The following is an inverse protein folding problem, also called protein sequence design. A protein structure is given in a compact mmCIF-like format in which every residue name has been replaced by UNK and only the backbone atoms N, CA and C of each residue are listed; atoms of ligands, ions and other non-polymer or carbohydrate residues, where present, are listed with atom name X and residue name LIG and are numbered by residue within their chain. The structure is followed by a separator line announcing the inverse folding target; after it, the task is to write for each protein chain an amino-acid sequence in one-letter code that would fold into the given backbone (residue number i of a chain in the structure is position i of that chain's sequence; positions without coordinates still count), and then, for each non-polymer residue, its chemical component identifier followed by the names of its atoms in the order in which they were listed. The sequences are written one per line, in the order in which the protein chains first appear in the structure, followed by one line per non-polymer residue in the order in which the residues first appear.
data_IF_110897008527
#
_entry.id   IF_110897008527
#
_cell.length_a   1.000
_cell.length_b   1.000
_cell.length_c   1.000
_cell.angle_alpha   90.00
_cell.angle_beta   90.00
_cell.angle_gamma   90.00
#
_symmetry.space_group_name_H-M   'P 1'
#
loop_
_entity.id
_entity.type
_entity.pdbx_description
1 polymer ?
#
# COMPACT_ATOMS: atom_id res chain seq x y z
N UNK A 1 -47.59 2.71 9.17
CA UNK A 1 -46.83 0.83 8.66
C UNK A 1 -45.73 1.26 8.08
N UNK A 2 -44.75 1.37 8.57
CA UNK A 2 -43.28 1.54 7.85
C UNK A 2 -42.80 0.43 7.76
N UNK A 3 -42.35 0.64 5.95
CA UNK A 3 -41.42 -0.70 5.93
C UNK A 3 -40.26 -0.12 5.78
N UNK A 4 -39.67 -0.72 6.56
CA UNK A 4 -37.74 -0.96 6.69
C UNK A 4 -37.37 -2.00 5.57
N UNK A 5 -36.49 -2.10 4.94
CA UNK A 5 -35.66 -2.49 3.98
C UNK A 5 -34.42 -3.07 3.80
N UNK A 6 -34.21 -3.62 4.88
CA UNK A 6 -33.36 -4.77 5.33
C UNK A 6 -32.22 -4.89 4.50
N UNK A 7 -31.31 -4.03 4.41
CA UNK A 7 -30.16 -4.61 3.49
C UNK A 7 -29.28 -5.14 4.29
N UNK A 8 -28.88 -6.47 3.61
CA UNK A 8 -28.57 -7.74 4.06
C UNK A 8 -26.44 -7.19 3.57
N UNK A 9 -25.41 -7.04 3.84
CA UNK A 9 -24.18 -7.57 3.79
C UNK A 9 -24.19 -8.57 3.54
N UNK A 10 -23.63 -9.20 2.55
CA UNK A 10 -23.55 -10.65 2.14
C UNK A 10 -22.44 -10.93 2.38
N UNK A 11 -22.01 -11.67 3.75
CA UNK A 11 -20.56 -12.52 4.34
C UNK A 11 -20.00 -12.67 3.12
N UNK A 12 -18.44 -12.47 2.45
CA UNK A 12 -18.36 -13.52 1.70
C UNK A 12 -16.59 -13.33 2.78
N UNK A 13 -16.34 -13.78 3.65
CA UNK A 13 -15.31 -14.45 4.55
C UNK A 13 -15.11 -15.58 3.40
N UNK A 14 -14.06 -15.98 2.78
CA UNK A 14 -13.31 -17.30 2.76
C UNK A 14 -12.12 -17.20 3.73
N UNK A 15 -11.67 -17.87 3.99
CA UNK A 15 -10.63 -18.18 5.21
C UNK A 15 -9.51 -19.05 4.40
N UNK A 16 -7.78 -18.38 4.32
CA UNK A 16 -7.12 -19.47 4.56
C UNK A 16 -5.82 -18.98 5.14
N UNK A 17 -5.64 -19.83 6.60
CA UNK A 17 -4.69 -19.55 7.54
C UNK A 17 -3.38 -20.52 7.14
N UNK A 18 -1.95 -19.95 6.60
CA UNK A 18 -1.03 -20.85 7.07
C UNK A 18 0.04 -20.17 7.64
N UNK A 19 0.49 -20.64 8.63
CA UNK A 19 1.35 -20.18 9.37
C UNK A 19 2.97 -20.80 8.96
N UNK A 20 3.78 -19.51 9.16
CA UNK A 20 5.32 -20.21 8.63
C UNK A 20 6.04 -20.11 10.16
N UNK A 21 6.36 -21.68 10.77
CA UNK A 21 7.09 -21.59 11.65
C UNK A 21 8.50 -22.39 11.19
N UNK A 22 9.85 -21.45 11.20
CA UNK A 22 10.79 -21.79 10.91
C UNK A 22 11.65 -21.93 11.94
N UNK A 23 12.52 -23.03 12.29
CA UNK A 23 13.21 -22.63 13.34
C UNK A 23 14.64 -22.46 12.87
N UNK A 24 15.65 -22.02 14.14
CA UNK A 24 16.66 -20.99 13.86
C UNK A 24 18.17 -21.91 13.58
N UNK A 25 18.25 -20.95 13.43
CA UNK A 25 20.33 -21.27 13.85
C UNK A 25 20.95 -19.86 14.03
N UNK A 26 21.20 -19.64 15.43
CA UNK A 26 22.24 -17.77 15.34
C UNK A 26 23.67 -18.39 15.08
N UNK A 27 23.93 -17.39 14.01
CA UNK A 27 25.37 -16.98 13.89
C UNK A 27 25.74 -15.72 13.64
N UNK A 28 26.20 -15.41 14.99
CA UNK A 28 26.68 -14.41 14.54
C UNK A 28 27.87 -13.28 14.12
N UNK A 29 27.48 -12.79 13.03
CA UNK A 29 28.48 -11.95 12.01
C UNK A 29 28.28 -10.47 12.38
N UNK A 30 29.62 -9.69 12.83
CA UNK A 30 30.15 -8.59 12.92
C UNK A 30 29.37 -7.48 12.00
N UNK A 31 28.87 -6.74 12.43
CA UNK A 31 28.47 -5.31 11.35
C UNK A 31 29.70 -4.13 11.46
N UNK A 32 30.17 -3.76 10.51
CA UNK A 32 30.96 -2.58 10.77
C UNK A 32 30.63 -1.82 9.10
N UNK A 33 30.80 -0.60 8.74
CA UNK A 33 30.30 0.48 8.22
C UNK A 33 29.52 0.34 6.97
N UNK A 34 28.78 0.85 6.41
CA UNK A 34 28.04 1.78 6.07
C UNK A 34 28.98 2.77 4.74
N UNK A 35 28.37 2.16 3.66
CA UNK A 35 28.59 3.27 2.00
C UNK A 35 27.84 3.48 1.87
N UNK A 36 27.63 5.28 1.80
CA UNK A 36 27.18 6.87 1.47
C UNK A 36 25.73 6.65 0.76
N UNK A 37 24.76 6.51 0.47
CA UNK A 37 23.37 6.82 -0.09
C UNK A 37 23.50 8.54 -0.99
N UNK A 38 24.23 8.15 -1.89
CA UNK A 38 24.01 8.66 -2.92
C UNK A 38 22.95 8.41 -3.62
N UNK A 39 21.95 9.49 -3.43
CA UNK A 39 20.26 8.89 -4.49
C UNK A 39 21.19 8.98 -6.01
N UNK A 40 21.45 8.06 -6.53
CA UNK A 40 21.14 7.50 -7.93
C UNK A 40 19.84 7.29 -8.23
N UNK A 41 19.49 8.36 -8.96
CA UNK A 41 17.91 8.73 -9.53
C UNK A 41 17.97 7.28 -10.67
N UNK A 42 16.96 6.40 -10.02
CA UNK A 42 16.36 5.59 -11.37
C UNK A 42 16.48 5.49 -12.11
N UNK A 43 16.97 4.50 -13.27
CA UNK A 43 17.89 4.66 -14.19
C UNK A 43 16.19 4.09 -15.10
N UNK A 44 16.08 5.17 -16.24
CA UNK A 44 14.94 4.56 -17.19
C UNK A 44 14.64 3.63 -18.33
N UNK A 45 15.92 2.66 -17.88
CA UNK A 45 16.03 1.68 -18.60
C UNK A 45 16.66 1.82 -20.15
N UNK A 46 15.94 1.25 -21.49
CA UNK A 46 16.31 1.45 -22.68
C UNK A 46 14.70 2.11 -23.40
N UNK A 47 14.99 3.99 -23.53
CA UNK A 47 14.28 4.81 -23.65
C UNK A 47 13.30 4.39 -25.05
N UNK A 48 12.02 4.29 -24.88
CA UNK A 48 11.01 3.94 -25.81
C UNK A 48 10.45 5.10 -26.57
N UNK A 49 9.62 5.90 -25.78
CA UNK A 49 9.15 7.20 -25.86
C UNK A 49 10.38 8.37 -26.81
N UNK A 50 9.23 8.48 -28.15
CA UNK A 50 10.32 9.89 -29.14
C UNK A 50 10.21 11.12 -28.62
N UNK A 51 11.51 12.15 -29.13
CA UNK A 51 12.00 13.30 -28.42
C UNK A 51 10.60 13.76 -28.45
N UNK A 52 10.91 14.94 -27.57
CA UNK A 52 9.81 15.79 -26.92
C UNK A 52 8.41 15.16 -25.86
N UNK A 53 8.32 13.56 -25.87
CA UNK A 53 7.78 13.11 -25.30
C UNK A 53 7.83 12.92 -23.54
N UNK A 54 6.84 12.68 -22.66
CA UNK A 54 7.47 12.03 -21.54
C UNK A 54 8.21 10.59 -21.45
N UNK A 55 9.21 10.62 -20.65
CA UNK A 55 10.25 9.72 -20.81
C UNK A 55 9.28 8.26 -20.27
N UNK A 56 9.35 7.13 -21.56
CA UNK A 56 8.96 6.16 -21.19
C UNK A 56 9.90 5.22 -21.71
N UNK A 57 9.97 3.62 -21.07
CA UNK A 57 11.33 2.88 -21.85
C UNK A 57 11.41 1.76 -20.69
N UNK A 58 12.00 0.58 -21.51
CA UNK A 58 12.06 -0.72 -21.01
C UNK A 58 12.90 -0.92 -20.27
N UNK A 59 12.97 -1.93 -19.45
CA UNK A 59 14.19 -2.48 -18.39
C UNK A 59 14.90 -3.01 -19.32
N UNK A 60 16.80 -2.65 -19.16
CA UNK A 60 17.87 -2.99 -19.70
C UNK A 60 18.98 -3.60 -18.44
N UNK A 61 17.63 -4.19 -17.48
CA UNK A 61 18.68 -4.92 -16.65
C UNK A 61 17.46 -5.25 -15.48
N UNK A 62 17.94 -5.97 -14.44
CA UNK A 62 17.12 -6.51 -13.14
C UNK A 62 15.81 -7.50 -13.44
N UNK A 63 14.79 -7.04 -14.27
CA UNK A 63 14.24 -7.61 -14.87
C UNK A 63 14.14 -7.77 -16.69
N UNK A 64 13.54 -8.56 -17.44
CA UNK A 64 13.70 -8.51 -18.99
C UNK A 64 11.98 -7.66 -19.18
N UNK A 65 12.22 -6.44 -20.01
CA UNK A 65 10.59 -6.48 -20.54
C UNK A 65 9.32 -7.31 -20.93
N UNK A 66 9.86 -8.38 -21.18
CA UNK A 66 8.96 -9.62 -21.49
C UNK A 66 8.30 -10.19 -20.36
N UNK A 67 8.81 -10.20 -19.11
CA UNK A 67 8.68 -10.89 -17.55
C UNK A 67 7.45 -9.67 -17.66
N UNK A 68 7.82 -8.14 -17.50
CA UNK A 68 7.39 -6.88 -17.06
C UNK A 68 5.90 -7.16 -17.55
N UNK A 69 5.63 -7.50 -19.49
CA UNK A 69 5.03 -7.64 -20.32
C UNK A 69 4.23 -8.87 -19.79
N UNK A 70 4.89 -9.70 -19.09
CA UNK A 70 3.79 -10.80 -19.64
C UNK A 70 3.06 -10.99 -17.89
N UNK A 71 3.48 -10.20 -16.88
CA UNK A 71 2.91 -10.00 -15.48
C UNK A 71 1.81 -9.05 -15.65
N UNK A 72 1.65 -8.28 -16.25
CA UNK A 72 1.12 -7.03 -17.10
C UNK A 72 -0.69 -8.15 -17.40
N UNK A 73 0.06 -8.75 -18.70
CA UNK A 73 -1.11 -9.73 -19.11
C UNK A 73 -1.40 -10.82 -18.69
N UNK A 74 -1.15 -11.08 -17.75
CA UNK A 74 -1.31 -12.88 -17.10
C UNK A 74 -1.86 -12.80 -15.64
N UNK A 75 -1.24 -11.38 -14.89
CA UNK A 75 -1.89 -10.93 -13.44
C UNK A 75 -2.68 -9.70 -13.34
N UNK A 76 -1.91 -8.76 -13.62
CA UNK A 76 -2.88 -7.20 -13.46
C UNK A 76 -3.64 -6.69 -14.57
N UNK A 77 -3.27 -7.02 -16.23
CA UNK A 77 -4.64 -6.12 -17.37
C UNK A 77 -5.63 -6.62 -17.34
N UNK A 78 -6.00 -6.09 -18.38
CA UNK A 78 -7.75 -6.06 -19.01
C UNK A 78 -8.28 -7.15 -19.35
N UNK A 79 -7.35 -8.20 -19.23
CA UNK A 79 -7.52 -9.70 -20.05
C UNK A 79 -7.73 -10.58 -19.47
N UNK A 80 -7.43 -10.49 -17.89
CA UNK A 80 -6.81 -11.42 -16.96
C UNK A 80 -8.06 -12.07 -16.62
N UNK A 81 -8.13 -13.19 -16.06
CA UNK A 81 -9.00 -13.92 -15.57
C UNK A 81 -8.91 -13.54 -13.76
N UNK A 82 -10.28 -12.38 -13.29
CA UNK A 82 -10.03 -12.25 -11.58
C UNK A 82 -10.06 -13.54 -10.80
N UNK A 83 -9.12 -13.62 -9.97
CA UNK A 83 -8.86 -14.21 -9.00
C UNK A 83 -8.85 -13.88 -7.60
N UNK A 84 -8.43 -14.46 -6.32
CA UNK A 84 -7.88 -14.07 -5.36
C UNK A 84 -6.20 -13.55 -5.85
N UNK A 85 -5.34 -13.84 -7.19
CA UNK A 85 -4.12 -13.70 -6.97
C UNK A 85 -3.83 -12.72 -8.09
N UNK A 86 -5.34 -13.00 -8.77
CA UNK A 86 -5.02 -11.84 -10.51
C UNK A 86 -6.31 -10.56 -10.10
N UNK A 87 -6.20 -9.44 -10.13
CA UNK A 87 -6.94 -8.13 -10.91
C UNK A 87 -6.71 -7.81 -11.86
N UNK A 88 -8.06 -7.32 -12.28
CA UNK A 88 -7.92 -5.76 -13.19
C UNK A 88 -7.23 -4.50 -12.89
N UNK A 89 -6.54 -3.87 -13.13
CA UNK A 89 -6.10 -2.60 -12.51
C UNK A 89 -6.97 -1.87 -13.23
N UNK A 90 -7.42 -2.34 -14.22
CA UNK A 90 -8.02 -1.43 -15.38
C UNK A 90 -9.27 -0.98 -14.86
N UNK A 91 -10.06 -2.08 -13.78
CA UNK A 91 -11.91 -1.74 -13.47
C UNK A 91 -11.92 -1.16 -12.14
N UNK A 92 -10.74 -1.03 -11.52
CA UNK A 92 -10.78 0.09 -10.27
C UNK A 92 -10.27 1.07 -10.28
N UNK A 93 -10.97 2.49 -9.71
CA UNK A 93 -10.09 3.81 -9.60
C UNK A 93 -9.89 4.28 -8.04
N UNK A 94 -9.86 3.66 -7.58
CA UNK A 94 -9.74 3.78 -5.91
C UNK A 94 -8.29 3.16 -5.61
N UNK A 95 -7.42 2.90 -6.35
CA UNK A 95 -5.27 2.70 -6.46
C UNK A 95 -5.38 3.86 -5.14
N UNK A 96 -4.18 3.62 -4.94
CA UNK A 96 -3.14 4.65 -4.25
C UNK A 96 -2.74 5.74 -5.12
N UNK A 97 -2.70 5.01 -6.84
CA UNK A 97 -1.99 5.92 -7.52
C UNK A 97 -2.85 6.92 -7.85
N UNK A 98 -4.15 6.56 -8.41
CA UNK A 98 -5.68 7.52 -8.12
C UNK A 98 -5.60 8.71 -7.26
N UNK A 99 -5.28 8.34 -5.93
CA UNK A 99 -6.11 9.17 -5.20
C UNK A 99 -4.26 10.09 -4.98
N UNK A 100 -2.98 9.94 -4.92
CA UNK A 100 -1.92 10.82 -5.16
C UNK A 100 -1.92 11.39 -6.22
N UNK A 101 -2.46 11.11 -7.31
CA UNK A 101 -3.20 11.72 -8.80
C UNK A 101 -4.16 13.22 -8.36
N UNK A 102 -5.23 12.43 -7.63
CA UNK A 102 -6.43 13.08 -7.17
C UNK A 102 -5.82 14.21 -6.73
N UNK A 103 -5.22 14.07 -5.63
CA UNK A 103 -4.71 14.97 -3.97
C UNK A 103 -3.32 15.61 -4.15
N UNK A 104 -2.54 15.18 -5.42
CA UNK A 104 -1.98 16.72 -5.87
C UNK A 104 0.03 15.78 -5.40
N UNK A 105 -0.16 14.84 -5.56
CA UNK A 105 1.23 14.13 -4.63
C UNK A 105 0.62 14.52 -2.92
N UNK A 106 -0.38 14.24 -2.59
CA UNK A 106 -0.61 13.79 -0.84
C UNK A 106 -1.91 12.91 -0.66
N UNK A 107 -1.80 12.36 0.34
CA UNK A 107 -2.21 11.02 1.05
C UNK A 107 -2.67 11.67 2.53
N UNK A 108 -4.21 10.90 3.08
CA UNK A 108 -4.39 11.48 4.05
C UNK A 108 -4.13 9.37 4.49
N UNK A 109 -4.02 9.29 5.86
CA UNK A 109 -4.02 8.51 6.22
C UNK A 109 -4.94 8.23 7.35
N UNK A 110 -5.67 7.32 7.52
CA UNK A 110 -6.99 7.11 9.10
C UNK A 110 -6.14 5.87 9.68
N UNK A 111 -5.74 5.61 10.68
CA UNK A 111 -5.31 4.30 11.27
C UNK A 111 -6.00 4.06 12.02
N UNK A 112 -6.53 2.66 11.82
CA UNK A 112 -7.34 1.69 12.60
C UNK A 112 -6.73 1.06 13.61
N UNK A 113 -7.01 1.36 15.07
CA UNK A 113 -6.11 0.32 15.94
C UNK A 113 -6.96 -1.03 16.48
N UNK A 114 -6.73 -2.22 15.41
CA UNK A 114 -7.35 -3.27 16.48
C UNK A 114 -6.53 -3.76 17.09
N UNK A 115 -6.49 -3.50 18.41
CA UNK A 115 -5.37 -3.69 19.61
C UNK A 115 -6.32 -3.78 20.99
N UNK A 116 -5.86 -4.48 22.11
CA UNK A 116 -6.42 -4.20 23.29
C UNK A 116 -5.20 -3.24 23.96
N UNK A 117 -3.35 -3.79 23.80
CA UNK A 117 -2.70 -2.93 24.29
C UNK A 117 -2.88 -1.68 23.85
N UNK A 118 -2.30 -0.87 24.73
CA UNK A 118 -2.07 0.90 24.85
C UNK A 118 -1.05 1.20 23.82
N UNK A 119 -1.32 2.22 23.00
CA UNK A 119 -0.74 3.13 22.61
C UNK A 119 -0.57 4.23 23.05
N UNK A 120 1.09 4.68 22.78
CA UNK A 120 1.50 6.44 23.42
C UNK A 120 1.84 6.93 22.08
N UNK A 121 1.15 7.95 22.54
CA UNK A 121 1.27 9.56 21.55
C UNK A 121 2.88 9.36 20.84
N UNK A 122 4.19 8.66 21.82
CA UNK A 122 5.32 8.94 21.49
C UNK A 122 5.21 7.97 20.50
N UNK A 123 4.51 6.38 20.68
CA UNK A 123 4.73 5.76 19.73
C UNK A 123 4.15 5.94 18.24
N UNK A 124 2.77 6.53 18.63
CA UNK A 124 1.69 6.93 17.43
C UNK A 124 2.37 7.94 16.48
N UNK A 125 2.85 9.00 17.17
CA UNK A 125 3.67 10.43 16.51
C UNK A 125 4.72 9.70 15.29
N UNK A 126 5.42 8.64 15.67
CA UNK A 126 6.15 8.32 14.41
C UNK A 126 5.47 7.48 13.24
N UNK A 127 4.14 7.21 13.28
CA UNK A 127 3.65 6.14 12.05
C UNK A 127 3.68 7.33 10.43
N UNK A 128 2.94 8.91 10.60
CA UNK A 128 3.05 9.13 9.64
C UNK A 128 4.81 9.33 8.74
N UNK A 129 5.66 9.86 9.73
CA UNK A 129 7.19 9.11 9.39
C UNK A 129 7.43 7.90 8.81
N UNK A 130 7.02 7.22 9.58
CA UNK A 130 7.22 5.76 8.49
C UNK A 130 6.51 5.41 7.60
N UNK A 131 5.14 6.03 7.34
CA UNK A 131 4.18 5.90 5.92
C UNK A 131 5.20 6.68 4.67
N UNK A 132 6.04 8.25 5.31
CA UNK A 132 6.58 8.61 4.25
C UNK A 132 7.75 7.95 3.76
N UNK A 133 8.52 7.40 4.59
CA UNK A 133 9.71 6.58 3.85
C UNK A 133 9.20 5.59 3.36
N UNK A 134 8.08 5.12 3.14
CA UNK A 134 7.61 3.61 2.07
C UNK A 134 6.85 4.19 1.13
N UNK A 135 6.24 5.04 1.10
CA UNK A 135 5.75 6.02 -0.19
C UNK A 135 6.90 6.86 -0.97
N UNK A 136 8.39 7.06 -0.30
CA UNK A 136 9.52 7.12 -0.49
C UNK A 136 10.15 6.25 -1.47
N UNK A 137 10.18 5.15 -1.25
CA UNK A 137 10.93 4.23 -1.69
C UNK A 137 9.98 3.33 -2.70
N UNK A 138 8.45 3.45 -3.29
CA UNK A 138 8.12 3.33 -4.28
C UNK A 138 8.14 4.48 -5.36
N UNK A 139 7.70 5.75 -4.64
CA UNK A 139 7.58 7.03 -5.53
C UNK A 139 9.16 7.39 -6.58
N UNK A 140 10.32 6.96 -5.56
CA UNK A 140 11.63 7.36 -6.36
C UNK A 140 11.43 6.66 -7.92
N UNK A 141 10.67 5.36 -7.69
CA UNK A 141 10.63 4.68 -9.10
C UNK A 141 9.69 5.34 -10.25
N UNK A 142 9.17 6.57 -9.88
CA UNK A 142 8.05 7.08 -10.50
C UNK A 142 8.50 8.56 -11.23
N UNK A 143 9.46 9.26 -10.38
CA UNK A 143 10.45 10.31 -10.25
C UNK A 143 10.93 10.81 -11.62
N UNK A 144 10.27 11.82 -12.61
CA UNK A 144 10.50 11.62 -13.91
C UNK A 144 10.08 11.03 -15.15
N UNK A 145 9.41 9.55 -14.79
CA UNK A 145 9.20 8.26 -16.00
C UNK A 145 7.50 9.03 -16.01
N UNK A 146 7.19 8.65 -17.09
CA UNK A 146 5.48 8.60 -18.19
C UNK A 146 5.26 10.64 -17.56
N UNK A 147 6.05 11.79 -17.28
CA UNK A 147 5.67 13.27 -16.64
C UNK A 147 4.94 12.81 -15.40
N UNK A 148 5.16 11.76 -14.71
CA UNK A 148 5.14 11.75 -13.07
C UNK A 148 5.48 13.48 -12.42
N UNK A 149 4.26 14.29 -12.38
CA UNK A 149 4.46 15.60 -11.79
C UNK A 149 4.87 15.61 -9.92
N UNK A 150 5.22 14.42 -9.42
CA UNK A 150 5.37 14.48 -8.19
C UNK A 150 7.11 13.65 -7.81
N UNK A 151 7.68 14.99 -7.29
CA UNK A 151 8.98 14.34 -6.89
C UNK A 151 8.79 14.07 -5.43
N UNK A 152 8.05 14.01 -4.72
CA UNK A 152 7.43 13.41 -3.80
C UNK A 152 6.32 13.11 -3.23
N UNK A 153 6.26 12.48 -2.68
CA UNK A 153 4.31 12.14 -2.02
C UNK A 153 4.46 12.12 -0.69
N UNK A 154 3.68 13.13 0.13
CA UNK A 154 3.36 13.36 1.57
C UNK A 154 2.31 12.99 2.21
N UNK A 155 2.63 11.79 2.86
CA UNK A 155 1.50 11.28 3.71
C UNK A 155 1.47 11.89 5.15
N UNK A 156 0.26 12.16 5.81
CA UNK A 156 -0.21 12.92 6.54
C UNK A 156 -0.89 11.87 7.52
N UNK A 157 -1.01 11.57 8.21
CA UNK A 157 -2.00 10.74 9.30
C UNK A 157 -3.59 11.81 10.33
N UNK A 158 -4.50 11.31 9.77
CA UNK A 158 -5.54 12.43 10.33
C UNK A 158 -6.39 12.15 11.04
N UNK A 159 -6.38 10.53 11.11
CA UNK A 159 -7.37 10.07 12.73
C UNK A 159 -6.73 8.87 13.15
N UNK A 160 -7.08 8.97 14.14
CA UNK A 160 -6.83 7.31 14.85
C UNK A 160 -8.59 6.43 14.86
N UNK A 161 -8.72 5.71 14.76
CA UNK A 161 -9.69 4.93 15.32
C UNK A 161 -9.25 3.69 16.19
N UNK A 162 -9.92 3.68 17.29
CA UNK A 162 -9.46 3.35 18.47
C UNK A 162 -11.29 1.95 19.54
N UNK A 163 -11.25 1.27 19.92
CA UNK A 163 -12.38 0.86 20.71
C UNK A 163 -12.60 1.08 21.65
N UNK A 164 -12.03 1.64 22.27
CA UNK A 164 -11.89 2.95 23.55
C UNK A 164 -10.81 3.35 23.67
N UNK A 165 -11.10 4.86 24.37
CA UNK A 165 -10.79 5.61 24.10
C UNK A 165 -9.50 5.63 25.27
N UNK A 166 -9.25 4.77 26.43
CA UNK A 166 -8.46 4.50 27.39
C UNK A 166 -7.30 3.51 27.34
N UNK A 167 -7.78 3.28 25.27
CA UNK A 167 -6.40 2.71 24.56
C UNK A 167 -5.20 3.52 24.64
N UNK A 168 -5.76 5.04 24.65
CA UNK A 168 -4.43 5.91 23.87
C UNK A 168 -4.36 6.94 25.05
N UNK A 169 -2.67 7.22 25.29
CA UNK A 169 -2.25 7.73 25.88
C UNK A 169 -2.85 9.63 26.02
N UNK A 170 -2.93 9.75 24.94
CA UNK A 170 -3.32 10.88 24.54
C UNK A 170 -4.92 11.04 24.29
N UNK A 171 -5.66 12.67 24.47
CA UNK A 171 -6.98 12.41 24.12
C UNK A 171 -7.13 14.14 23.43
N UNK A 172 -6.57 14.31 22.76
CA UNK A 172 -6.69 15.97 21.66
C UNK A 172 -6.19 15.35 20.71
N UNK A 173 -6.77 16.36 19.61
CA UNK A 173 -6.32 16.32 17.91
C UNK A 173 -4.76 16.32 17.76
N UNK A 174 -3.61 15.94 18.65
CA UNK A 174 -2.67 16.61 17.77
C UNK A 174 -2.07 15.81 16.81
N UNK A 175 -2.51 14.61 16.91
CA UNK A 175 -1.90 13.33 15.72
C UNK A 175 -3.32 12.94 14.59
N UNK A 176 -4.38 14.03 14.61
CA UNK A 176 -5.82 14.13 13.77
C UNK A 176 -6.50 13.91 14.93
N UNK A 177 -7.43 13.45 14.38
CA UNK A 177 -9.37 12.85 15.08
C UNK A 177 -9.09 11.54 15.74
N UNK A 178 -9.58 11.54 16.97
CA UNK A 178 -10.00 10.29 17.59
C UNK A 178 -10.92 9.65 17.33
N UNK A 179 -11.27 8.47 16.87
CA UNK A 179 -12.62 7.91 16.15
C UNK A 179 -12.63 6.94 17.63
N UNK A 180 -13.74 6.87 18.42
CA UNK A 180 -14.18 5.73 19.80
C UNK A 180 -15.34 5.14 19.56
N UNK A 181 -15.40 3.79 19.43
CA UNK A 181 -16.22 3.15 19.62
C UNK A 181 -17.01 2.89 18.12
N UNK A 182 -16.36 3.92 17.21
CA UNK A 182 -17.05 3.06 15.60
C UNK A 182 -16.19 1.55 15.34
N UNK A 183 -17.28 0.73 14.61
CA UNK A 183 -16.75 -0.45 14.52
C UNK A 183 -17.54 -1.00 13.31
N UNK A 184 -16.37 -1.50 12.70
CA UNK A 184 -17.32 -2.39 11.40
C UNK A 184 -17.87 -3.36 11.37
N UNK A 185 -18.32 -4.35 10.44
CA UNK A 185 -19.12 -5.39 10.77
C UNK A 185 -18.34 -6.68 11.50
N UNK A 186 -17.11 -6.54 11.72
CA UNK A 186 -16.06 -7.49 12.33
C UNK A 186 -15.80 -7.14 13.84
N UNK A 187 -16.74 -6.06 13.52
CA UNK A 187 -15.85 -5.40 14.93
C UNK A 187 -14.88 -4.16 15.38
N UNK A 188 -13.88 -4.25 14.02
CA UNK A 188 -13.21 -3.37 14.00
C UNK A 188 -12.53 -1.67 14.18
N UNK A 189 -12.12 -1.16 15.04
CA UNK A 189 -12.57 0.72 14.97
C UNK A 189 -12.21 0.61 13.49
N UNK A 190 -12.78 1.43 13.09
CA UNK A 190 -12.83 2.64 11.71
C UNK A 190 -13.50 3.69 11.73
N UNK A 191 -12.31 4.33 11.20
CA UNK A 191 -12.89 5.97 11.22
C UNK A 191 -14.20 6.10 10.35
N UNK A 192 -14.37 7.67 10.57
CA UNK A 192 -16.14 7.61 10.36
C UNK A 192 -16.10 7.43 8.66
N UNK A 193 -16.90 6.92 7.79
CA UNK A 193 -17.02 6.40 6.50
C UNK A 193 -17.39 7.76 5.99
N UNK A 194 -17.97 8.46 6.23
CA UNK A 194 -18.45 9.86 5.48
C UNK A 194 -17.12 11.07 5.48
N UNK A 195 -15.90 10.71 5.47
CA UNK A 195 -14.86 10.98 5.80
C UNK A 195 -13.51 10.21 4.95
N UNK A 196 -14.47 9.00 4.28
CA UNK A 196 -13.38 8.12 3.37
C UNK A 196 -13.84 8.59 1.95
N UNK A 197 -12.90 9.29 1.01
CA UNK A 197 -12.67 9.64 -0.34
C UNK A 197 -13.01 9.02 -1.25
N UNK A 198 -13.25 7.73 -1.03
CA UNK A 198 -14.11 7.01 -2.18
C UNK A 198 -15.31 6.19 -1.40
N UNK A 199 -16.08 5.81 -2.24
CA UNK A 199 -17.31 5.22 -1.64
C UNK A 199 -17.55 4.08 -2.48
N UNK A 200 -19.17 3.02 -1.74
CA UNK A 200 -18.96 1.63 -1.68
C UNK A 200 -19.55 1.73 -3.30
N UNK A 201 -19.96 2.84 -3.99
CA UNK A 201 -20.18 2.67 -5.60
C UNK A 201 -19.46 3.20 -5.99
N UNK A 202 -17.93 2.68 -6.51
CA UNK A 202 -17.05 2.96 -7.14
C UNK A 202 -17.05 4.37 -7.58
N UNK A 203 -16.90 5.65 -6.77
CA UNK A 203 -17.04 6.54 -7.35
C UNK A 203 -16.38 7.54 -5.82
N UNK A 204 -15.35 8.48 -6.60
CA UNK A 204 -15.21 9.43 -5.60
C UNK A 204 -16.60 10.10 -4.29
N UNK A 205 -15.81 10.18 -2.87
CA UNK A 205 -17.35 10.89 -2.30
C UNK A 205 -17.14 12.37 -2.25
N UNK A 206 -18.16 12.91 -1.74
CA UNK A 206 -18.65 14.31 -1.12
C UNK A 206 -18.28 13.91 0.18
N UNK A 207 -17.33 14.41 0.35
CA UNK A 207 -16.77 14.60 1.64
C UNK A 207 -17.21 15.94 2.64
N UNK A 208 -17.72 16.53 2.48
CA UNK A 208 -18.75 18.28 2.47
C UNK A 208 -19.00 17.78 4.05
N UNK A 209 -19.68 16.76 4.17
CA UNK A 209 -20.07 16.29 5.49
C UNK A 209 -19.12 15.74 6.54
N UNK A 210 -18.06 15.61 6.29
CA UNK A 210 -17.05 15.12 7.21
C UNK A 210 -16.77 16.24 8.32
N UNK A 211 -16.64 15.90 9.44
CA UNK A 211 -16.60 16.88 10.34
C UNK A 211 -14.94 16.98 10.70
N UNK A 212 -13.79 16.30 10.28
CA UNK A 212 -12.86 15.82 10.67
C UNK A 212 -11.97 16.08 9.23
N UNK A 213 -10.65 16.25 8.87
CA UNK A 213 -10.27 16.18 7.46
C UNK A 213 -10.80 14.62 7.07
N UNK A 214 -11.18 14.47 5.49
CA UNK A 214 -11.21 13.46 4.98
C UNK A 214 -9.68 12.16 4.88
N UNK A 215 -9.94 11.33 4.45
CA UNK A 215 -8.71 9.94 4.31
C UNK A 215 -9.15 9.48 2.76
N UNK A 216 -7.73 8.97 2.68
CA UNK A 216 -8.14 8.16 1.16
C UNK A 216 -7.50 6.64 1.68
N UNK A 217 -6.86 6.32 2.07
CA UNK A 217 -6.14 5.06 2.92
C UNK A 217 -6.06 4.62 4.45
N UNK A 218 -6.56 3.66 4.45
CA UNK A 218 -6.33 3.19 6.25
C UNK A 218 -4.93 2.31 6.73
N UNK A 219 -4.30 2.31 7.69
CA UNK A 219 -3.90 1.46 7.95
C UNK A 219 -4.37 0.96 9.15
N UNK A 220 -4.51 -0.67 9.04
CA UNK A 220 -4.78 -1.36 10.17
C UNK A 220 -4.02 -2.02 11.00
N UNK A 221 -3.68 -2.12 12.05
CA UNK A 221 -2.68 -2.55 12.75
C UNK A 221 -3.58 -3.45 13.56
N UNK A 222 -3.28 -5.01 12.92
CA UNK A 222 -4.06 -6.16 13.93
C UNK A 222 -3.31 -7.13 14.74
N UNK A 223 -3.51 -6.84 15.87
CA UNK A 223 -3.47 -7.63 16.70
C UNK A 223 -2.76 -9.17 16.37
N UNK A 224 -1.56 -9.55 16.38
CA UNK A 224 -1.70 -11.20 16.10
C UNK A 224 -1.33 -12.12 14.93
N UNK A 225 -1.89 -10.87 13.63
CA UNK A 225 -2.13 -10.84 12.41
C UNK A 225 -0.75 -11.91 12.13
N UNK A 226 -0.52 -12.89 10.83
CA UNK A 226 0.24 -13.26 10.69
C UNK A 226 0.85 -12.70 9.02
N UNK A 227 1.24 -11.87 8.79
CA UNK A 227 1.96 -11.17 7.37
C UNK A 227 0.70 -9.83 7.48
N UNK A 228 0.29 -9.66 6.19
CA UNK A 228 -0.41 -8.20 6.28
C UNK A 228 -1.53 -8.86 4.72
N UNK A 229 -2.05 -7.49 4.56
CA UNK A 229 -3.69 -7.34 3.60
C UNK A 229 -3.58 -6.16 3.20
N UNK A 230 -3.12 -6.29 1.56
CA UNK A 230 -3.31 -4.84 0.95
C UNK A 230 -3.89 -4.96 -0.44
N UNK A 231 -4.73 -3.53 -0.27
CA UNK A 231 -5.56 -3.39 -1.55
C UNK A 231 -6.07 -1.85 -1.62
N UNK A 232 -6.59 -1.37 -2.31
CA UNK A 232 -7.60 -0.34 -3.01
C UNK A 232 -7.29 0.83 -1.61
N UNK A 233 -8.03 0.02 -0.80
CA UNK A 233 -8.76 0.71 0.44
C UNK A 233 -7.30 0.59 1.72
N UNK A 234 -6.87 0.41 1.56
CA UNK A 234 -5.14 0.37 2.21
C UNK A 234 -4.62 -0.71 2.77
N UNK A 235 -3.90 -0.63 3.90
CA UNK A 235 -3.15 -2.08 4.54
C UNK A 235 -3.64 -2.61 5.67
N UNK A 236 -4.27 -3.78 5.92
CA UNK A 236 -3.38 -4.13 7.18
C UNK A 236 -2.66 -5.09 7.52
N UNK A 237 -1.78 -4.79 8.73
CA UNK A 237 -0.49 -5.03 9.23
C UNK A 237 -0.39 -6.04 10.26
N UNK A 238 0.60 -7.13 10.77
CA UNK A 238 0.77 -7.29 11.83
C UNK A 238 0.90 -6.56 12.78
N UNK A 239 0.44 -5.88 13.49
CA UNK A 239 1.34 -4.83 14.65
C UNK A 239 1.98 -4.99 15.09
N UNK A 240 2.42 -6.06 15.83
CA UNK A 240 3.77 -6.61 16.74
C UNK A 240 4.75 -6.35 15.74
N UNK A 241 4.64 -6.80 14.33
CA UNK A 241 6.20 -6.92 13.83
C UNK A 241 6.41 -5.28 13.06
N UNK A 242 4.62 -4.38 13.24
CA UNK A 242 4.67 -3.18 12.40
C UNK A 242 5.94 -1.84 13.47
N UNK A 243 5.15 -2.43 14.55
CA UNK A 243 6.03 -1.63 16.04
C UNK A 243 7.06 -2.03 16.55
N UNK A 244 7.70 -2.90 15.90
CA UNK A 244 9.13 -3.49 16.50
C UNK A 244 10.22 -2.99 15.17
N UNK A 245 10.10 -2.74 13.83
CA UNK A 245 10.83 -2.59 12.87
C UNK A 245 9.95 -0.76 12.69
N UNK A 246 9.13 -0.11 13.45
CA UNK A 246 8.93 1.04 13.23
C UNK A 246 9.67 2.72 12.87
N UNK A 247 10.90 2.38 13.15
CA UNK A 247 12.27 3.04 12.64
C UNK A 247 12.87 2.32 11.41
N UNK A 248 13.01 1.56 10.65
CA UNK A 248 13.26 1.06 9.89
C UNK A 248 13.38 2.26 8.68
N UNK A 249 14.34 2.06 7.28
CA UNK A 249 13.41 2.81 6.35
C UNK A 249 12.67 2.26 5.85
N UNK A 250 12.68 1.05 5.47
CA UNK A 250 11.56 0.08 4.94
C UNK A 250 11.03 -1.21 5.86
N UNK A 251 9.74 -1.01 6.01
CA UNK A 251 8.91 -2.07 6.87
C UNK A 251 8.58 -3.12 5.73
N UNK A 252 9.33 -4.11 5.71
CA UNK A 252 8.93 -5.53 4.74
C UNK A 252 7.55 -5.97 4.53
N UNK A 253 6.64 -5.62 5.45
CA UNK A 253 5.25 -5.82 5.32
C UNK A 253 4.06 -4.70 5.21
N UNK A 254 4.90 -3.19 5.81
CA UNK A 254 4.07 -2.27 5.13
C UNK A 254 4.51 -2.48 3.84
N UNK A 255 5.56 -1.94 3.11
CA UNK A 255 5.89 -1.63 1.78
C UNK A 255 5.50 -2.59 0.85
N UNK A 256 5.18 -3.83 0.75
CA UNK A 256 4.74 -4.91 0.67
C UNK A 256 3.29 -4.85 0.38
N UNK A 257 2.07 -4.54 1.94
CA UNK A 257 0.69 -4.38 1.08
C UNK A 257 0.14 -2.72 0.70
N UNK A 258 1.94 -1.94 0.68
CA UNK A 258 1.41 -1.10 -0.46
C UNK A 258 1.51 -0.89 -1.73
N UNK A 259 2.51 -2.24 -1.65
CA UNK A 259 2.15 -2.49 -3.52
C UNK A 259 1.37 -3.00 -4.17
N UNK A 260 0.90 -3.51 -3.10
CA UNK A 260 -0.99 -4.56 -3.97
C UNK A 260 -1.88 -2.70 -3.65
N UNK A 261 -1.56 -1.41 -2.98
CA UNK A 261 -2.45 -0.54 -3.18
C UNK A 261 -2.23 0.01 -4.45
N UNK A 262 -0.86 -0.52 -5.22
CA UNK A 262 -0.59 0.34 -6.26
C UNK A 262 -1.19 -1.06 -7.75
N UNK A 263 -1.99 -2.34 -7.45
CA UNK A 263 -2.23 -2.86 -8.03
C UNK A 263 -1.51 -3.95 -8.33
N UNK A 264 -0.20 -3.96 -7.77
CA UNK A 264 1.16 -4.89 -8.17
C UNK A 264 0.35 -6.52 -7.30
N UNK A 265 0.71 -7.75 -7.88
CA UNK A 265 -0.33 -8.93 -7.43
C UNK A 265 1.24 -9.45 -6.37
N UNK A 266 0.53 -10.64 -5.50
CA UNK A 266 1.83 -11.57 -5.19
C UNK A 266 2.06 -12.80 -6.28
N UNK A 267 3.47 -13.11 -5.69
CA UNK A 267 4.28 -14.35 -6.49
C UNK A 267 4.45 -15.24 -5.73
N UNK A 268 3.46 -16.18 -5.24
CA UNK A 268 4.48 -17.21 -4.25
C UNK A 268 4.66 -18.49 -4.98
N UNK A 269 3.65 -18.95 -6.04
CA UNK A 269 4.11 -19.99 -7.24
C UNK A 269 4.69 -19.88 -7.94
N UNK A 270 5.41 -21.11 -8.56
CA UNK A 270 6.19 -20.99 -10.22
C UNK A 270 4.79 -20.56 -11.11
N UNK A 271 3.97 -21.00 -11.25
CA UNK A 271 2.72 -20.64 -11.82
C UNK A 271 2.66 -18.93 -12.15
N UNK A 272 2.61 -17.98 -11.18
CA UNK A 272 2.08 -17.20 -10.52
C UNK A 272 3.49 -15.96 -11.37
N UNK A 273 4.74 -16.98 -11.88
CA UNK A 273 5.76 -15.64 -12.17
C UNK A 273 6.00 -16.31 -13.80
N UNK A 274 6.48 -15.42 -14.56
CA UNK A 274 6.66 -15.38 -15.59
C UNK A 274 7.67 -16.40 -16.51
N UNK A 275 8.91 -17.03 -15.27
CA UNK A 275 10.26 -17.60 -15.46
C UNK A 275 10.49 -17.75 -14.42
N UNK A 276 11.16 -18.94 -14.22
CA UNK A 276 12.42 -19.90 -13.01
C UNK A 276 13.26 -18.58 -12.68
N UNK A 277 13.97 -17.73 -13.54
CA UNK A 277 14.30 -16.83 -13.26
C UNK A 277 14.00 -15.75 -12.50
N UNK A 278 12.81 -15.55 -12.35
CA UNK A 278 11.96 -14.17 -11.99
C UNK A 278 12.75 -13.73 -10.86
N UNK A 279 13.30 -12.00 -11.23
CA UNK A 279 13.85 -11.54 -9.87
C UNK A 279 13.29 -11.68 -7.99
N UNK A 280 14.16 -11.57 -7.64
CA UNK A 280 14.06 -11.18 -6.59
C UNK A 280 13.11 -9.81 -6.30
N UNK A 281 12.13 -9.38 -5.74
CA UNK A 281 11.16 -8.36 -5.18
C UNK A 281 10.34 -8.52 -4.36
N UNK A 282 9.83 -7.48 -3.22
CA UNK A 282 9.09 -7.31 -2.30
C UNK A 282 7.60 -8.05 -3.07
N UNK A 283 7.20 -7.89 -3.71
CA UNK A 283 6.19 -8.95 -4.05
C UNK A 283 6.18 -10.20 -4.19
N UNK A 284 7.52 -10.93 -4.30
CA UNK A 284 7.47 -12.14 -3.91
C UNK A 284 8.01 -12.35 -2.51
N UNK A 285 7.01 -12.90 -1.67
CA UNK A 285 7.18 -12.78 -0.40
C UNK A 285 8.47 -13.42 0.15
N UNK A 286 9.00 -12.93 0.84
CA UNK A 286 10.51 -13.80 1.75
C UNK A 286 11.56 -13.49 0.74
N UNK A 287 11.51 -13.42 -0.86
CA UNK A 287 12.48 -12.78 -1.53
C UNK A 287 13.35 -11.70 -1.64
N UNK A 288 12.93 -10.36 -0.64
CA UNK A 288 13.18 -9.54 -0.35
C UNK A 288 12.76 -8.70 0.39
N UNK A 289 13.42 -8.20 1.74
CA UNK A 289 13.04 -6.60 2.46
C UNK A 289 12.63 -5.69 1.96
N UNK A 290 13.01 -5.40 1.28
CA UNK A 290 12.94 -3.63 0.55
C UNK A 290 12.11 -3.74 -0.85
N UNK A 291 11.77 -2.43 -1.20
CA UNK A 291 11.15 -2.61 -2.57
C UNK A 291 12.83 -2.49 -3.53
N UNK A 292 12.27 -3.54 -4.29
CA UNK A 292 13.55 -3.51 -5.78
C UNK A 292 13.52 -2.53 -6.68
N UNK A 293 14.23 -2.84 -7.91
CA UNK A 293 13.87 -2.70 -9.38
C UNK A 293 12.57 -3.42 -10.15
N UNK A 294 12.66 -4.62 -10.20
CA UNK A 294 11.58 -5.36 -10.48
C UNK A 294 10.72 -4.99 -9.96
N UNK A 295 10.25 -4.39 -8.85
CA UNK A 295 8.89 -4.10 -8.39
C UNK A 295 8.52 -2.55 -8.93
N UNK A 296 9.47 -2.02 -8.92
CA UNK A 296 9.68 -0.39 -9.82
C UNK A 296 9.19 -0.44 -11.16
N UNK A 297 9.69 -1.51 -11.91
CA UNK A 297 9.51 -1.55 -12.85
C UNK A 297 7.70 -1.99 -13.33
N UNK A 298 7.43 -3.00 -12.84
CA UNK A 298 5.91 -3.38 -12.42
C UNK A 298 4.93 -2.03 -12.26
N UNK A 299 5.43 -1.57 -11.12
CA UNK A 299 5.03 -0.30 -10.68
C UNK A 299 4.72 1.11 -12.18
N UNK A 300 5.88 1.39 -12.81
CA UNK A 300 5.53 2.05 -13.81
C UNK A 300 4.99 1.32 -14.93
N UNK A 301 4.76 0.25 -15.08
CA UNK A 301 3.77 -0.80 -15.92
C UNK A 301 2.30 -0.33 -15.81
N UNK A 302 2.17 -0.59 -14.40
CA UNK A 302 0.80 0.36 -13.86
C UNK A 302 0.51 1.82 -14.58
N UNK A 303 0.81 2.55 -14.44
CA UNK A 303 1.56 4.17 -14.30
C UNK A 303 1.22 4.00 -16.41
N UNK A 304 1.97 3.46 -16.79
CA UNK A 304 1.82 3.64 -18.35
C UNK A 304 0.43 3.16 -18.47
N UNK A 305 0.08 2.33 -18.21
CA UNK A 305 -1.91 1.88 -18.81
C UNK A 305 -2.65 2.27 -18.18
N UNK A 306 -2.24 3.28 -16.49
CA UNK A 306 -3.78 4.12 -15.89
C UNK A 306 -3.50 5.20 -16.36
N UNK A 307 -2.14 5.83 -16.71
CA UNK A 307 -2.41 7.41 -16.58
C UNK A 307 -3.27 8.10 -17.86
N UNK A 308 -4.31 7.36 -18.33
CA UNK A 308 -5.17 7.99 -19.76
C UNK A 308 -6.12 8.61 -18.44
N UNK A 309 -6.42 7.85 -17.56
CA UNK A 309 -7.45 8.42 -16.45
C UNK A 309 -6.82 9.63 -15.66
N UNK A 310 -5.92 9.97 -15.74
CA UNK A 310 -5.06 11.39 -15.36
C UNK A 310 -5.15 12.29 -15.68
N UNK A 311 -5.03 13.84 -16.20
CA UNK A 311 -4.77 14.64 -15.74
C UNK A 311 -3.45 15.24 -15.28
N UNK A 312 -2.48 14.97 -15.98
CA UNK A 312 -1.20 16.19 -15.01
C UNK A 312 -0.25 15.66 -16.55
#
# INVERSE_FOLDING_TARGET
MHSVSNFSFSARRLVTSIAIAALGVSSIVSAAPTANATSQANTFGTVTSGSNKCVVGNPNSYISANDVDWVWNNRIGPTVKQSDSNWNVMDNENWIMDHIVRNKGTLNYCVRWDSTKKLSKSVASKFEAMLNRQYKAWNDWLVGYNCWPYNSIKVKVVGFAVRDAKLLDWSDDSLGKIYTGDLDGEGVPMCAQSCYRYNANGAWSDTSGCQAQPFDISLWLHQGLQGGFGYDWGQEVNLENMLETLDNEELTIVAHEIGHGFGLPDFYEEADMPSTNFPSCIMRAGSSMSVTPADGWMLRRVLEHTKSRYNF
#
